data_IF_464861300524
#
_entry.id   IF_464861300524
#
_cell.length_a   1.000
_cell.length_b   1.000
_cell.length_c   1.000
_cell.angle_alpha   90.00
_cell.angle_beta   90.00
_cell.angle_gamma   90.00
#
_symmetry.space_group_name_H-M   'P 1'
#
loop_
_entity.id
_entity.type
_entity.pdbx_description
1 polymer ?
#
# COMPACT_ATOMS: atom_id res chain seq x y z
N UNK A 1 8.15 9.68 8.42
CA UNK A 1 6.97 10.05 9.46
C UNK A 1 5.98 9.14 9.01
N UNK A 2 4.96 8.61 9.74
CA UNK A 2 4.16 7.88 9.16
C UNK A 2 2.79 8.68 9.04
N UNK A 3 2.60 8.45 7.30
CA UNK A 3 1.23 9.11 7.68
C UNK A 3 0.14 9.37 8.39
N UNK A 4 -0.72 10.38 8.67
CA UNK A 4 -1.41 10.68 10.08
C UNK A 4 -2.24 9.76 9.70
N UNK A 5 -2.99 9.63 8.52
CA UNK A 5 -4.39 8.96 8.43
C UNK A 5 -3.99 7.26 7.96
N UNK A 6 -4.80 6.59 8.71
CA UNK A 6 -4.54 5.03 8.23
C UNK A 6 -5.69 4.53 6.95
N UNK A 7 -5.45 3.17 6.92
CA UNK A 7 -6.49 2.89 5.64
C UNK A 7 -7.40 2.49 6.22
N UNK A 8 -9.09 3.01 6.36
CA UNK A 8 -9.93 2.74 6.67
C UNK A 8 -10.82 1.63 5.79
N UNK A 9 -11.97 0.68 6.09
CA UNK A 9 -12.94 0.40 5.81
C UNK A 9 -13.25 0.51 4.46
N UNK A 10 -13.81 1.95 4.36
CA UNK A 10 -14.40 2.86 3.49
C UNK A 10 -13.49 3.99 2.77
N UNK A 11 -13.29 4.15 1.68
CA UNK A 11 -12.74 5.13 1.02
C UNK A 11 -12.73 6.56 1.70
N UNK A 12 -11.24 6.94 1.43
CA UNK A 12 -11.08 8.28 2.11
C UNK A 12 -10.48 9.16 1.35
N UNK A 13 -10.77 10.27 1.46
CA UNK A 13 -9.94 11.34 0.52
C UNK A 13 -9.02 11.68 1.26
N UNK A 14 -7.72 11.79 1.09
CA UNK A 14 -5.55 12.40 0.78
C UNK A 14 -5.94 13.58 0.82
N UNK A 15 -5.18 14.52 1.66
CA UNK A 15 -4.67 15.76 1.34
C UNK A 15 -3.83 15.60 0.57
N UNK A 16 -3.05 17.08 -0.05
CA UNK A 16 -2.28 17.19 -0.91
C UNK A 16 -1.10 16.99 -0.38
N UNK A 17 -0.71 17.04 0.91
CA UNK A 17 0.44 16.48 2.06
C UNK A 17 1.15 14.98 1.62
N UNK A 18 -0.38 14.21 2.05
CA UNK A 18 0.11 12.98 2.18
C UNK A 18 0.28 12.40 0.34
N UNK A 19 -0.80 13.32 -0.87
CA UNK A 19 -0.06 13.19 -2.20
C UNK A 19 1.45 13.49 -2.34
N UNK A 20 1.64 14.30 -2.05
CA UNK A 20 3.42 14.90 -2.24
C UNK A 20 4.11 14.04 -1.75
N UNK A 21 3.94 13.23 -0.35
CA UNK A 21 4.84 12.47 -0.02
C UNK A 21 4.65 11.22 -0.35
N UNK A 22 3.46 10.66 -1.10
CA UNK A 22 3.27 9.11 -1.05
C UNK A 22 3.26 8.70 -2.31
N UNK A 23 3.11 9.60 -3.56
CA UNK A 23 3.03 9.70 -5.07
C UNK A 23 4.00 10.51 -5.69
N UNK A 24 4.88 9.05 -6.44
CA UNK A 24 5.79 9.83 -7.57
C UNK A 24 5.57 10.31 -8.42
N UNK A 25 6.24 11.19 -8.46
CA UNK A 25 5.95 12.54 -10.17
C UNK A 25 5.97 11.72 -11.04
N UNK A 26 6.33 10.66 -11.29
CA UNK A 26 6.93 9.36 -12.06
C UNK A 26 6.71 8.07 -12.13
N UNK A 27 5.47 7.17 -12.80
CA UNK A 27 5.63 6.00 -12.12
C UNK A 27 6.38 5.10 -13.38
N UNK A 28 7.73 4.40 -13.28
CA UNK A 28 8.39 3.65 -13.41
C UNK A 28 8.63 2.34 -13.20
N UNK A 29 8.87 1.81 -14.67
CA UNK A 29 8.93 0.27 -14.67
C UNK A 29 10.44 0.16 -15.09
N UNK A 30 10.80 -0.43 -13.60
CA UNK A 30 12.43 -1.33 -13.91
C UNK A 30 12.42 -2.34 -13.37
N UNK A 31 12.71 -3.41 -14.04
CA UNK A 31 13.01 -4.83 -13.65
C UNK A 31 11.81 -5.34 -12.98
N UNK A 32 10.73 -4.90 -13.98
CA UNK A 32 9.38 -5.35 -13.41
C UNK A 32 8.45 -4.99 -12.56
N UNK A 33 9.10 -4.10 -11.83
CA UNK A 33 8.88 -3.23 -10.70
C UNK A 33 8.14 -2.27 -10.56
N UNK A 34 7.13 -1.30 -10.09
CA UNK A 34 6.59 -0.35 -10.13
C UNK A 34 7.01 0.49 -9.47
N UNK A 35 7.53 2.06 -10.03
CA UNK A 35 8.54 2.67 -8.65
C UNK A 35 9.64 2.17 -8.39
N UNK A 36 10.62 1.90 -9.45
CA UNK A 36 12.03 1.96 -9.60
C UNK A 36 12.34 0.58 -9.28
N UNK A 37 13.27 -0.10 -9.16
CA UNK A 37 13.92 -1.40 -9.39
C UNK A 37 13.52 -2.24 -8.20
N UNK A 38 13.87 -3.37 -8.00
CA UNK A 38 13.35 -4.79 -6.79
C UNK A 38 13.56 -4.21 -5.66
N UNK A 39 15.04 -2.84 -5.20
CA UNK A 39 15.25 -2.49 -4.04
C UNK A 39 14.40 -1.46 -3.69
N UNK A 40 13.82 -0.87 -4.13
CA UNK A 40 12.93 0.25 -4.06
C UNK A 40 11.29 -0.20 -3.24
N UNK A 41 11.71 -0.77 -1.94
CA UNK A 41 10.35 -0.99 -1.66
C UNK A 41 9.79 0.05 -0.76
N UNK A 42 10.11 1.07 -0.46
CA UNK A 42 9.66 2.36 0.35
C UNK A 42 8.66 2.94 -0.34
N UNK A 43 9.69 3.18 -1.90
CA UNK A 43 8.33 4.30 -2.81
C UNK A 43 6.93 3.37 -3.15
N UNK A 44 7.28 1.97 -3.56
CA UNK A 44 5.86 1.35 -3.49
C UNK A 44 4.67 1.22 -2.27
N UNK A 45 5.71 0.94 -1.14
CA UNK A 45 4.62 0.98 0.18
C UNK A 45 3.88 2.23 0.54
N UNK A 46 4.94 3.36 0.07
CA UNK A 46 4.22 4.99 0.45
C UNK A 46 3.41 4.78 -0.92
N UNK A 47 3.04 4.52 -2.28
CA UNK A 47 2.17 4.91 -2.77
C UNK A 47 0.81 3.56 -2.58
N UNK A 48 0.93 2.16 -2.07
CA UNK A 48 0.10 1.46 -1.65
C UNK A 48 -0.77 1.90 -0.66
N UNK A 49 -0.02 2.74 0.70
CA UNK A 49 -0.63 3.18 1.62
C UNK A 49 -1.90 4.27 0.73
N UNK A 50 -1.57 5.08 -0.13
CA UNK A 50 -1.90 6.36 -0.16
C UNK A 50 -3.20 5.71 -0.86
N UNK A 51 -2.88 4.44 -1.82
CA UNK A 51 -3.66 4.38 -2.80
C UNK A 51 -5.04 3.52 -2.13
N UNK A 52 -4.62 2.42 -0.81
CA UNK A 52 -5.54 2.02 0.18
C UNK A 52 -6.66 2.69 1.40
N UNK A 53 -5.73 4.24 0.93
CA UNK A 53 -6.89 5.40 1.87
C UNK A 53 -8.02 5.85 0.79
N UNK A 54 -7.46 5.91 -0.55
CA UNK A 54 -8.30 5.98 -1.92
C UNK A 54 -9.43 5.12 -2.08
N UNK A 55 -9.15 3.80 -1.67
CA UNK A 55 -10.43 2.54 -2.51
C UNK A 55 -10.28 2.09 -1.38
N UNK A 56 -10.28 2.27 0.46
CA UNK A 56 -10.74 0.74 1.37
C UNK A 56 -10.58 0.04 1.50
N UNK A 57 -10.28 -0.26 2.44
CA UNK A 57 -9.72 -1.77 2.93
C UNK A 57 -10.84 -2.88 2.14
N UNK A 58 -12.29 -2.44 2.21
CA UNK A 58 -13.54 -3.04 1.65
C UNK A 58 -12.85 -3.94 -0.07
N UNK A 59 -12.46 -2.54 -0.67
CA UNK A 59 -12.39 -2.79 -1.67
C UNK A 59 -11.05 -3.87 -2.65
N UNK A 60 -9.97 -3.13 -1.28
CA UNK A 60 -8.92 -3.68 -1.59
C UNK A 60 -8.90 -5.45 -1.24
N UNK A 61 -9.32 -6.05 -0.19
CA UNK A 61 -9.36 -7.30 0.10
C UNK A 61 -10.13 -7.82 -0.85
N UNK A 62 -10.73 -7.85 -1.71
CA UNK A 62 -11.46 -8.40 -3.08
C UNK A 62 -11.08 -8.15 -4.13
N UNK A 63 -9.13 -8.16 -3.98
CA UNK A 63 -8.08 -8.01 -5.46
C UNK A 63 -7.44 -9.58 -5.29
N UNK A 64 -7.68 -10.10 -3.78
CA UNK A 64 -7.15 -11.28 -3.93
C UNK A 64 -8.13 -12.34 -3.43
N UNK A 65 -7.95 -13.65 -3.41
CA UNK A 65 -8.72 -14.73 -2.93
C UNK A 65 -8.99 -14.50 -0.95
N UNK A 66 -9.48 -15.18 -0.39
CA UNK A 66 -9.14 -14.51 1.05
C UNK A 66 -8.47 -15.64 1.76
N UNK A 67 -8.35 -16.71 1.08
CA UNK A 67 -7.11 -17.81 1.55
C UNK A 67 -5.96 -17.04 1.36
N UNK A 68 -5.61 -16.10 0.41
CA UNK A 68 -3.96 -15.50 0.55
C UNK A 68 -3.92 -14.61 0.95
N UNK A 69 -4.84 -13.52 1.86
CA UNK A 69 -4.93 -12.71 2.83
C UNK A 69 -4.14 -13.62 4.16
N UNK A 70 -5.73 -14.73 4.27
CA UNK A 70 -5.21 -14.81 5.81
C UNK A 70 -3.88 -15.96 5.76
N UNK A 71 -3.01 -16.46 4.73
CA UNK A 71 -1.99 -16.82 4.43
C UNK A 71 -1.10 -15.62 4.59
N UNK A 72 -1.06 -14.76 4.39
CA UNK A 72 0.12 -13.71 4.65
C UNK A 72 -0.40 -12.92 6.08
N UNK A 73 -1.62 -13.27 6.64
CA UNK A 73 -1.73 -12.95 8.18
C UNK A 73 -0.78 -13.99 8.97
N UNK A 74 -0.84 -14.99 8.83
CA UNK A 74 -0.25 -16.22 9.05
C UNK A 74 1.30 -15.82 9.33
N UNK A 75 1.75 -15.77 8.05
CA UNK A 75 3.10 -15.55 8.40
C UNK A 75 3.72 -14.23 9.04
N UNK A 76 2.85 -13.02 8.38
CA UNK A 76 2.85 -11.90 9.71
C UNK A 76 3.19 -12.01 11.19
N UNK A 77 2.28 -13.25 11.80
CA UNK A 77 1.92 -13.06 12.81
C UNK A 77 3.29 -14.10 13.84
N UNK A 78 3.89 -15.16 12.88
CA UNK A 78 4.86 -15.83 12.58
C UNK A 78 6.31 -15.16 13.70
N UNK A 79 6.64 -13.89 12.57
CA UNK A 79 7.64 -13.59 12.54
C UNK A 79 7.48 -12.48 13.99
N UNK A 80 6.47 -11.82 14.13
CA UNK A 80 5.98 -11.17 15.39
C UNK A 80 6.33 -11.80 16.90
N UNK A 81 7.06 -13.00 17.13
CA UNK A 81 6.99 -13.23 18.49
C UNK A 81 8.42 -14.05 18.42
#
# INVERSE_FOLDING_TARGET
>A
MTPKIAPELHPQAINWETYKEAVPEKIELIGGFLCGGPADHDAREKLLRALLINVGLERAIKLAPKEKWEAALREMTRYAR
#
